data_IF_496182929722
#
_entry.id   IF_496182929722
#
_cell.length_a   1.000
_cell.length_b   1.000
_cell.length_c   1.000
_cell.angle_alpha   90.00
_cell.angle_beta   90.00
_cell.angle_gamma   90.00
#
_symmetry.space_group_name_H-M   'P 1'
#
loop_
_entity.id
_entity.type
_entity.pdbx_description
1 polymer ?
#
# COMPACT_ATOMS: atom_id res chain seq x y z
N UNK A 1 -9.53 -22.87 -3.57
CA UNK A 1 -9.74 -21.93 -4.50
C UNK A 1 -10.64 -21.48 -4.49
N UNK A 2 -11.98 -22.06 -3.90
CA UNK A 2 -13.65 -21.65 -3.98
C UNK A 2 -13.44 -20.64 -3.35
N UNK A 3 -12.91 -20.46 -1.76
CA UNK A 3 -12.67 -19.58 -1.36
C UNK A 3 -12.20 -18.55 -1.24
N UNK A 4 -11.45 -18.43 -1.85
CA UNK A 4 -10.07 -16.99 -2.58
C UNK A 4 -11.43 -16.96 -3.47
N UNK A 5 -12.35 -16.99 -4.72
CA UNK A 5 -12.89 -16.30 -5.32
C UNK A 5 -13.84 -15.57 -4.79
N UNK A 6 -14.75 -16.59 -3.90
CA UNK A 6 -16.04 -16.04 -3.29
C UNK A 6 -15.37 -14.97 -2.24
N UNK A 7 -14.33 -14.57 -1.99
CA UNK A 7 -14.10 -13.20 -1.09
C UNK A 7 -13.88 -11.88 -1.67
N UNK A 8 -13.77 -12.85 -3.14
CA UNK A 8 -13.51 -11.19 -3.84
C UNK A 8 -14.69 -11.01 -4.79
N UNK A 9 -14.25 -9.37 -5.08
CA UNK A 9 -15.48 -8.43 -5.53
C UNK A 9 -15.94 -9.55 -7.08
N UNK A 10 -16.95 -9.66 -8.01
CA UNK A 10 -16.89 -10.39 -8.98
C UNK A 10 -16.38 -9.43 -10.25
N UNK A 11 -16.17 -8.42 -10.19
CA UNK A 11 -15.07 -7.59 -11.38
C UNK A 11 -13.55 -7.95 -10.92
N UNK A 12 -13.15 -8.57 -10.00
CA UNK A 12 -12.03 -8.50 -9.58
C UNK A 12 -11.92 -10.21 -9.92
N UNK A 13 -13.27 -10.90 -9.54
CA UNK A 13 -12.96 -13.00 -9.96
C UNK A 13 -12.90 -12.46 -11.75
N UNK A 14 -13.74 -11.89 -12.12
CA UNK A 14 -13.29 -12.05 -13.51
C UNK A 14 -11.69 -11.74 -14.43
N UNK A 15 -11.07 -11.36 -13.16
CA UNK A 15 -9.93 -10.95 -13.67
C UNK A 15 -8.76 -12.36 -13.53
N UNK A 16 -9.15 -12.98 -12.87
CA UNK A 16 -8.53 -14.20 -12.12
C UNK A 16 -9.06 -15.39 -12.05
N UNK A 17 -10.32 -15.75 -12.40
CA UNK A 17 -10.59 -16.93 -12.58
C UNK A 17 -10.35 -18.42 -13.72
N UNK A 18 -9.22 -17.79 -14.25
CA UNK A 18 -9.02 -18.88 -15.27
C UNK A 18 -7.55 -19.38 -14.40
N UNK A 19 -7.04 -18.61 -13.62
CA UNK A 19 -5.84 -18.99 -12.49
C UNK A 19 -6.08 -19.99 -11.42
N UNK A 20 -4.81 -21.11 -11.86
CA UNK A 20 -4.99 -22.64 -11.19
C UNK A 20 -4.89 -22.30 -9.72
N UNK A 21 -4.08 -21.57 -9.49
CA UNK A 21 -3.34 -21.50 -8.02
C UNK A 21 -3.82 -20.10 -7.15
N UNK A 22 -3.78 -20.37 -5.92
CA UNK A 22 -3.93 -19.42 -5.13
C UNK A 22 -2.92 -18.36 -5.16
N UNK A 23 -1.48 -18.98 -5.07
CA UNK A 23 -0.74 -17.86 -5.28
C UNK A 23 -0.45 -17.24 -6.42
N UNK A 24 -0.69 -17.25 -7.44
CA UNK A 24 -0.54 -16.60 -8.74
C UNK A 24 -1.69 -16.07 -8.90
N UNK A 25 -3.07 -16.34 -8.55
CA UNK A 25 -3.94 -15.01 -8.00
C UNK A 25 -3.81 -14.13 -7.15
N UNK A 26 -3.16 -14.57 -6.29
CA UNK A 26 -2.61 -13.32 -5.36
C UNK A 26 -1.79 -11.94 -6.15
N UNK A 27 -0.91 -13.20 -6.24
CA UNK A 27 0.50 -12.67 -7.27
C UNK A 27 0.21 -11.64 -8.49
N UNK A 28 -1.58 -11.72 -9.08
CA UNK A 28 -2.04 -11.39 -9.92
C UNK A 28 -3.28 -10.00 -9.67
N UNK A 29 -3.28 -9.93 -7.89
CA UNK A 29 -4.70 -8.88 -7.90
C UNK A 29 -3.16 -8.18 -7.45
N UNK A 30 -2.42 -8.83 -6.43
CA UNK A 30 -0.98 -7.74 -5.98
C UNK A 30 -0.61 -7.01 -6.82
N UNK A 31 -0.17 -7.15 -8.09
CA UNK A 31 0.13 -6.59 -9.18
C UNK A 31 -0.72 -5.32 -9.64
N UNK A 32 -2.34 -5.83 -9.80
CA UNK A 32 -3.16 -4.51 -10.31
C UNK A 32 -4.04 -3.95 -8.97
N UNK A 33 -3.68 -4.04 -8.18
CA UNK A 33 -4.32 -3.30 -7.02
C UNK A 33 -3.39 -2.74 -5.90
N UNK A 34 -2.13 -3.29 -6.18
CA UNK A 34 -1.42 -2.79 -4.81
C UNK A 34 -0.91 -1.65 -4.87
N UNK A 35 -0.73 -0.68 -6.11
CA UNK A 35 -0.56 0.47 -5.77
C UNK A 35 0.85 0.51 -5.94
N UNK A 36 1.98 -0.49 -5.15
CA UNK A 36 3.21 -0.95 -5.52
C UNK A 36 3.76 0.33 -7.35
N UNK A 37 4.71 1.21 -7.13
CA UNK A 37 5.11 2.15 -7.96
C UNK A 37 4.33 2.96 -8.77
N UNK A 38 3.15 2.86 -8.11
CA UNK A 38 2.22 4.07 -8.79
C UNK A 38 2.34 5.48 -8.75
N UNK A 39 3.48 6.12 -9.78
CA UNK A 39 3.74 7.37 -9.24
C UNK A 39 2.63 8.42 -9.23
N UNK A 40 1.00 8.15 -9.85
CA UNK A 40 -0.45 9.02 -9.23
C UNK A 40 -0.10 8.57 -7.88
N UNK A 41 -0.70 7.65 -7.25
CA UNK A 41 -0.74 7.51 -5.87
C UNK A 41 0.12 8.23 -5.09
N UNK A 42 1.79 7.87 -5.35
CA UNK A 42 2.92 8.44 -4.88
C UNK A 42 2.71 9.93 -4.89
N UNK A 43 2.35 10.61 -5.70
CA UNK A 43 1.73 12.37 -5.91
C UNK A 43 0.91 12.56 -5.29
N UNK A 44 0.13 12.20 -4.66
CA UNK A 44 -1.07 12.42 -4.62
C UNK A 44 -0.88 12.06 -3.24
N UNK A 45 -0.53 11.13 -2.18
CA UNK A 45 -0.25 10.99 -0.98
C UNK A 45 1.10 11.69 -0.31
N UNK A 46 1.82 12.33 -1.07
CA UNK A 46 3.02 13.30 -0.92
C UNK A 46 2.46 14.46 -0.97
N UNK A 47 1.57 14.78 -1.83
CA UNK A 47 0.55 16.45 -1.80
C UNK A 47 -0.07 16.60 -0.29
N UNK A 48 -1.17 14.43 0.28
CA UNK A 48 -2.06 14.87 1.04
C UNK A 48 -1.08 15.10 2.36
N UNK A 49 0.06 14.28 2.13
CA UNK A 49 1.12 14.76 3.41
C UNK A 49 1.90 16.16 3.77
N UNK A 50 2.08 16.97 2.72
CA UNK A 50 2.39 18.42 2.57
C UNK A 50 1.53 19.04 2.93
N UNK A 51 0.06 19.12 2.63
CA UNK A 51 -1.20 19.46 2.76
C UNK A 51 -1.72 19.55 4.68
N UNK A 52 -1.41 18.30 5.27
CA UNK A 52 -1.95 17.87 6.12
C UNK A 52 -1.57 18.60 7.57
N UNK A 53 -2.16 19.22 8.40
CA UNK A 53 -1.90 20.25 9.55
C UNK A 53 -2.90 19.89 10.51
N UNK A 54 -2.32 20.08 12.05
CA UNK A 54 -3.46 19.30 12.86
C UNK A 54 -4.53 20.12 13.05
N UNK A 55 -4.99 21.25 12.65
CA UNK A 55 -5.91 22.45 12.78
C UNK A 55 -6.77 21.79 14.22
N UNK A 56 -7.82 21.19 14.10
CA UNK A 56 -9.06 21.44 14.88
C UNK A 56 -8.71 19.22 15.49
N UNK A 57 -8.17 18.69 14.80
CA UNK A 57 -7.70 17.53 15.48
C UNK A 57 -6.78 17.39 16.47
N UNK A 58 -7.45 15.90 17.34
CA UNK A 58 -6.77 15.90 18.68
C UNK A 58 -5.10 15.46 18.26
N UNK A 59 -3.85 15.92 18.94
CA UNK A 59 -2.97 15.19 18.49
C UNK A 59 -2.68 13.60 18.10
N UNK A 60 -3.88 12.85 18.87
CA UNK A 60 -3.73 11.68 18.38
C UNK A 60 -4.16 11.31 17.14
N UNK A 61 -5.24 11.94 16.61
CA UNK A 61 -5.76 11.97 15.01
C UNK A 61 -5.00 12.34 14.52
N UNK A 62 -4.01 13.37 14.45
CA UNK A 62 -3.51 13.92 13.10
C UNK A 62 -2.37 12.95 12.81
N UNK A 63 -1.63 12.61 14.23
CA UNK A 63 -0.50 11.32 14.08
C UNK A 63 -0.79 9.81 13.62
N UNK A 64 -2.46 9.78 13.40
CA UNK A 64 -2.68 8.23 13.47
C UNK A 64 -2.86 8.53 11.42
N UNK A 65 -3.22 9.59 11.24
CA UNK A 65 -3.57 10.30 9.89
C UNK A 65 -1.91 10.06 9.05
N UNK A 66 -1.28 11.01 10.14
CA UNK A 66 -0.09 11.25 9.35
C UNK A 66 0.74 9.74 9.28
N UNK A 67 0.76 9.00 10.09
CA UNK A 67 1.48 7.48 10.34
C UNK A 67 0.74 6.57 8.99
N UNK A 68 -0.65 6.66 8.66
CA UNK A 68 -1.38 6.25 7.95
C UNK A 68 -0.65 6.26 6.42
N UNK A 69 -0.51 7.81 6.21
CA UNK A 69 -0.10 8.47 4.85
C UNK A 69 1.63 8.00 4.78
N UNK A 70 2.23 8.01 5.80
CA UNK A 70 3.88 7.24 5.56
C UNK A 70 3.39 5.88 5.33
N UNK A 71 3.11 4.71 5.88
CA UNK A 71 3.09 3.79 5.61
C UNK A 71 1.87 3.84 3.98
N UNK A 72 1.21 4.35 3.72
CA UNK A 72 1.24 4.35 2.47
C UNK A 72 1.97 4.33 1.34
N UNK A 73 2.81 5.59 1.49
CA UNK A 73 3.92 5.90 0.95
C UNK A 73 5.33 4.77 0.85
N UNK A 74 5.67 4.46 1.83
CA UNK A 74 6.32 3.05 2.25
C UNK A 74 6.25 1.95 1.37
N UNK A 75 4.88 1.90 0.82
CA UNK A 75 4.41 1.17 -0.04
C UNK A 75 4.05 0.70 -1.04
N UNK A 76 4.14 2.05 -1.58
CA UNK A 76 4.02 2.49 -2.98
C UNK A 76 5.47 2.56 -3.55
N UNK A 77 6.16 3.48 -2.84
CA UNK A 77 7.74 3.53 -3.17
C UNK A 77 8.22 3.44 -1.95
N UNK A 78 8.66 1.86 -1.73
CA UNK A 78 9.81 1.35 -0.74
C UNK A 78 11.06 2.11 -0.94
N UNK A 79 11.80 2.03 0.25
CA UNK A 79 12.72 3.06 -0.25
C UNK A 79 13.70 1.57 -0.25
N UNK A 80 14.82 1.78 -1.88
CA UNK A 80 15.92 0.63 -2.12
C UNK A 80 17.06 1.53 -1.18
N UNK A 81 17.59 1.10 -0.33
CA UNK A 81 18.94 1.17 0.25
C UNK A 81 19.71 -0.10 -0.01
N UNK A 82 21.17 0.35 -0.52
CA UNK A 82 22.02 -0.84 -1.46
C UNK A 82 22.94 -1.43 0.38
N UNK A 83 22.16 -0.99 1.40
CA UNK A 83 23.14 -1.95 2.58
C UNK A 83 22.05 -2.60 3.42
N UNK A 84 22.02 -3.78 3.94
CA UNK A 84 20.95 -4.10 5.11
C UNK A 84 20.76 -3.07 6.57
N UNK A 85 22.31 -2.66 6.68
CA UNK A 85 22.29 -1.63 8.06
C UNK A 85 21.47 -0.22 7.65
N UNK A 86 21.66 0.28 6.78
CA UNK A 86 20.82 1.42 6.48
C UNK A 86 19.47 1.30 6.56
N UNK A 87 18.70 0.23 5.84
CA UNK A 87 17.35 -0.85 6.18
C UNK A 87 16.95 -0.83 7.68
N UNK A 88 17.63 -1.28 8.18
CA UNK A 88 17.66 -1.65 10.01
C UNK A 88 17.79 -0.18 10.30
N UNK A 89 18.41 0.92 10.05
CA UNK A 89 18.21 1.89 10.37
C UNK A 89 17.02 2.89 10.26
N UNK A 90 16.68 2.86 9.28
CA UNK A 90 15.37 3.77 8.63
C UNK A 90 14.03 2.90 9.42
N UNK A 91 13.86 1.49 9.73
CA UNK A 91 13.08 0.81 10.27
C UNK A 91 12.87 1.16 11.87
N UNK A 92 13.80 1.80 12.21
CA UNK A 92 13.86 2.39 14.04
C UNK A 92 13.05 3.76 13.97
N UNK A 93 13.33 5.12 12.66
CA UNK A 93 12.64 5.51 13.07
C UNK A 93 10.84 6.18 12.39
#
# INVERSE_FOLDING_TARGET
MAWLLNSLSPNIVATVETISTATEVWKTISKLYSGEGNVMLIAETEERVGELRQGENSVMEYVAELQRLWADLDHYDPLDLPHADCIAAARKW
#
